data_IF_931555971847
#
_entry.id   IF_931555971847
#
_cell.length_a   1.000
_cell.length_b   1.000
_cell.length_c   1.000
_cell.angle_alpha   90.00
_cell.angle_beta   90.00
_cell.angle_gamma   90.00
#
_symmetry.space_group_name_H-M   'P 1'
#
loop_
_entity.id
_entity.type
_entity.pdbx_description
1 polymer ?
#
# COMPACT_ATOMS: atom_id res chain seq x y z
N UNK A 1 -6.71 -12.09 -2.64
CA UNK A 1 -6.59 -11.15 -2.24
C UNK A 1 -6.97 -9.89 -2.89
N UNK A 2 -7.94 -8.76 -2.19
CA UNK A 2 -8.30 -7.90 -3.41
C UNK A 2 -7.97 -6.37 -3.05
N UNK A 3 -7.44 -6.04 -1.69
CA UNK A 3 -6.72 -4.94 -2.13
C UNK A 3 -5.31 -4.74 -1.59
N UNK A 4 -4.66 -4.19 -2.48
CA UNK A 4 -3.07 -3.73 -1.98
C UNK A 4 -2.80 -2.59 -1.12
N UNK A 5 -2.45 -2.20 -0.27
CA UNK A 5 -1.95 -1.06 0.77
C UNK A 5 -0.51 -0.91 0.58
N UNK A 6 0.06 0.10 0.35
CA UNK A 6 1.56 0.41 0.22
C UNK A 6 2.13 1.51 1.00
N UNK A 7 2.84 1.76 1.65
CA UNK A 7 3.23 2.77 2.54
C UNK A 7 3.83 3.78 1.23
N UNK A 8 4.51 4.75 1.58
CA UNK A 8 4.95 5.77 0.87
C UNK A 8 6.75 5.70 0.92
N UNK A 9 6.93 6.45 2.52
CA UNK A 9 7.99 6.72 2.96
C UNK A 9 9.43 5.21 2.98
N UNK A 10 9.76 4.96 2.73
CA UNK A 10 10.75 3.66 2.78
C UNK A 10 10.38 2.55 1.85
N UNK A 11 9.38 2.84 0.90
CA UNK A 11 8.81 1.33 0.11
C UNK A 11 8.58 2.10 -1.40
N UNK A 12 8.20 3.36 -1.75
CA UNK A 12 7.77 3.93 -3.10
C UNK A 12 8.89 5.36 -3.27
N UNK A 13 9.63 5.53 -2.65
CA UNK A 13 10.35 6.96 -2.44
C UNK A 13 11.91 5.98 -2.48
N UNK A 14 12.30 4.50 -2.35
CA UNK A 14 13.34 3.90 -2.62
C UNK A 14 14.16 4.59 -3.56
N UNK A 15 15.20 3.49 -4.28
CA UNK A 15 15.95 3.82 -5.52
C UNK A 15 15.15 3.57 -6.63
N UNK A 16 15.78 4.34 -8.01
CA UNK A 16 15.02 4.65 -9.10
C UNK A 16 14.29 3.11 -9.22
N UNK A 17 15.50 2.62 -9.48
CA UNK A 17 15.36 0.98 -10.15
C UNK A 17 13.95 0.24 -9.57
N UNK A 18 14.25 0.25 -8.26
CA UNK A 18 12.49 -0.24 -7.32
C UNK A 18 11.50 0.36 -7.58
N UNK A 19 11.36 1.90 -7.64
CA UNK A 19 10.48 2.91 -7.90
C UNK A 19 9.77 2.31 -9.51
N UNK A 20 10.62 1.70 -10.13
CA UNK A 20 10.59 1.51 -11.77
C UNK A 20 9.48 0.00 -11.86
N UNK A 21 10.17 -0.75 -10.66
CA UNK A 21 9.45 -2.09 -10.55
C UNK A 21 8.21 -2.16 -9.68
N UNK A 22 8.31 -1.47 -8.65
CA UNK A 22 6.88 -0.77 -8.12
C UNK A 22 5.66 -0.23 -9.37
N UNK A 23 5.87 0.54 -9.79
CA UNK A 23 5.21 0.79 -10.78
C UNK A 23 4.27 -0.21 -11.73
N UNK A 24 5.41 -1.15 -11.93
CA UNK A 24 4.83 -2.25 -12.77
C UNK A 24 4.43 -3.09 -12.44
N UNK A 25 4.39 -3.45 -10.66
CA UNK A 25 3.42 -4.47 -10.05
C UNK A 25 2.27 -3.78 -10.02
N UNK A 26 2.35 -2.75 -9.07
CA UNK A 26 0.83 -1.79 -9.09
C UNK A 26 0.14 -1.85 -10.60
N UNK A 27 0.54 -1.63 -11.87
CA UNK A 27 -0.02 -1.55 -13.05
C UNK A 27 -0.52 -3.05 -13.63
N UNK A 28 0.30 -4.31 -13.20
CA UNK A 28 -0.50 -5.70 -12.89
C UNK A 28 -1.55 -5.58 -12.42
N UNK A 29 -1.22 -5.47 -10.95
CA UNK A 29 -2.41 -5.27 -9.66
C UNK A 29 -3.74 -4.92 -10.23
N UNK A 30 -3.53 -3.77 -11.19
CA UNK A 30 -4.69 -2.82 -11.11
C UNK A 30 -5.14 -3.68 -13.06
N UNK A 31 -4.46 -4.51 -13.40
CA UNK A 31 -4.98 -4.80 -15.05
C UNK A 31 -6.06 -6.17 -14.34
N UNK A 32 -5.32 -6.83 -13.15
CA UNK A 32 -6.12 -7.77 -12.82
C UNK A 32 -7.60 -7.63 -11.29
N UNK A 33 -7.53 -6.25 -11.52
CA UNK A 33 -8.94 -5.74 -10.94
C UNK A 33 -8.76 -5.59 -9.26
N UNK A 34 -7.35 -5.54 -9.11
CA UNK A 34 -6.81 -5.33 -7.67
C UNK A 34 -6.96 -3.58 -7.43
N UNK A 35 -7.86 -3.53 -6.07
CA UNK A 35 -7.52 -1.94 -5.61
C UNK A 35 -6.76 -1.93 -5.01
N UNK A 36 -5.95 -0.66 -5.45
CA UNK A 36 -4.54 -0.34 -4.65
C UNK A 36 -4.58 1.06 -4.41
N UNK A 37 -3.53 1.48 -2.92
CA UNK A 37 -4.13 2.58 -2.28
C UNK A 37 -2.90 2.54 -1.87
N UNK A 38 -2.24 3.91 -1.76
CA UNK A 38 -1.20 4.44 -0.63
C UNK A 38 -1.88 4.70 0.91
N UNK A 39 -0.94 4.32 1.67
CA UNK A 39 -1.32 4.65 3.10
C UNK A 39 -0.22 5.21 3.75
N UNK A 40 -0.09 6.82 4.27
CA UNK A 40 1.47 7.07 4.40
C UNK A 40 1.13 7.82 5.82
N UNK A 41 1.69 7.52 6.82
CA UNK A 41 1.68 8.22 7.79
C UNK A 41 2.71 9.79 7.53
N UNK A 42 1.67 10.41 6.91
CA UNK A 42 2.31 12.07 6.55
C UNK A 42 1.08 13.04 7.02
N UNK A 43 1.48 14.17 7.35
CA UNK A 43 1.04 15.47 7.38
C UNK A 43 -0.04 15.70 6.50
N UNK A 44 0.50 15.21 5.17
CA UNK A 44 -0.49 15.75 4.02
C UNK A 44 0.05 17.62 3.46
N UNK A 45 -1.59 18.03 2.99
CA UNK A 45 -1.06 19.39 2.55
C UNK A 45 -0.65 19.63 1.37
N UNK A 46 -0.01 20.69 0.90
CA UNK A 46 0.55 20.85 -0.35
C UNK A 46 2.10 19.72 -0.13
N UNK A 47 2.82 19.23 0.89
CA UNK A 47 4.36 18.67 0.47
C UNK A 47 3.64 17.42 0.32
N UNK A 48 2.52 16.93 0.50
CA UNK A 48 1.99 15.22 0.07
C UNK A 48 1.92 15.55 -1.35
N UNK A 49 1.91 16.43 -2.27
CA UNK A 49 2.38 16.24 -3.90
C UNK A 49 2.53 15.55 -4.08
N UNK A 50 3.81 15.02 -3.75
CA UNK A 50 4.45 13.73 -4.57
C UNK A 50 4.49 12.74 -4.46
N UNK A 51 3.50 12.01 -3.25
CA UNK A 51 2.36 11.15 -3.16
C UNK A 51 1.47 10.86 -3.77
N UNK A 52 0.52 11.92 -4.01
CA UNK A 52 -0.67 12.14 -4.63
C UNK A 52 -0.54 12.01 -5.93
N UNK A 53 0.43 12.50 -6.47
CA UNK A 53 0.85 12.18 -8.39
C UNK A 53 0.89 11.07 -8.62
N UNK A 54 0.58 9.99 -7.37
CA UNK A 54 0.83 8.23 -7.54
C UNK A 54 -0.46 8.01 -8.00
N UNK A 55 -1.86 8.44 -7.44
CA UNK A 55 -3.44 8.73 -7.95
C UNK A 55 -3.43 9.74 -9.01
N UNK A 56 -2.99 10.84 -8.92
CA UNK A 56 -3.03 11.19 -10.63
C UNK A 56 -2.76 10.89 -11.65
N UNK A 57 -1.88 10.15 -12.02
CA UNK A 57 -1.01 9.71 -12.69
C UNK A 57 -1.58 8.14 -12.78
N UNK A 58 -2.54 7.75 -11.87
CA UNK A 58 -3.73 6.47 -11.78
C UNK A 58 -2.47 5.14 -11.91
N UNK A 59 -1.63 5.00 -11.48
CA UNK A 59 -0.85 3.87 -10.43
C UNK A 59 -1.63 3.49 -9.03
N UNK A 60 -1.97 4.44 -8.62
CA UNK A 60 -2.85 3.49 -7.41
C UNK A 60 -4.34 4.69 -8.10
N UNK A 61 -5.45 3.18 -6.96
CA UNK A 61 -6.78 4.18 -6.93
C UNK A 61 -6.89 5.13 -5.64
N UNK A 62 -6.62 5.33 -4.71
CA UNK A 62 -6.39 6.08 -3.46
C UNK A 62 -5.20 6.35 -2.50
N UNK A 63 -4.84 7.63 -2.34
CA UNK A 63 -3.98 7.94 -1.34
C UNK A 63 -4.58 8.42 -0.21
N UNK A 64 -4.02 7.56 0.85
CA UNK A 64 -4.68 8.24 2.56
C UNK A 64 -3.61 8.21 3.18
N UNK A 65 -3.79 9.70 3.59
CA UNK A 65 -2.73 10.48 4.56
C UNK A 65 -2.89 10.80 5.70
N UNK A 66 -2.54 10.28 6.81
CA UNK A 66 -2.96 10.27 8.45
C UNK A 66 -3.24 11.63 8.46
N UNK A 67 -2.22 12.60 8.66
CA UNK A 67 -3.22 13.87 9.14
C UNK A 67 -3.65 14.49 8.12
N UNK A 68 -4.28 14.00 7.40
CA UNK A 68 -5.88 14.23 6.52
C UNK A 68 -6.90 13.72 7.30
N UNK A 69 -6.83 12.53 7.17
CA UNK A 69 -8.03 11.47 7.95
C UNK A 69 -7.92 11.11 9.07
N UNK A 70 -6.95 11.77 9.77
CA UNK A 70 -7.16 12.06 11.28
C UNK A 70 -6.27 10.60 12.29
N UNK A 71 -5.96 9.53 11.64
CA UNK A 71 -5.91 8.34 11.86
C UNK A 71 -4.77 8.02 11.34
N UNK A 72 -3.42 7.05 12.12
CA UNK A 72 -2.41 6.72 11.64
C UNK A 72 -1.97 5.57 12.00
N UNK A 73 -1.42 4.97 10.89
CA UNK A 73 -0.94 3.38 11.07
C UNK A 73 0.30 3.76 12.73
N UNK A 74 0.03 2.79 13.99
CA UNK A 74 -0.75 0.96 13.58
C UNK A 74 -2.33 1.41 14.10
N UNK A 75 -2.86 2.08 14.09
CA UNK A 75 -4.24 2.18 14.98
C UNK A 75 -5.27 1.52 14.07
N UNK A 76 -5.75 1.16 14.65
CA UNK A 76 -7.07 0.37 13.66
C UNK A 76 -7.81 0.85 12.96
N UNK A 77 -8.14 2.27 13.54
CA UNK A 77 -9.22 3.29 12.57
C UNK A 77 -8.64 3.79 11.93
N UNK A 78 -7.17 3.56 10.87
CA UNK A 78 -7.10 3.99 9.71
C UNK A 78 -7.05 2.82 8.79
N UNK A 79 -7.13 2.18 9.48
CA UNK A 79 -7.42 0.68 8.77
C UNK A 79 -8.60 0.45 8.59
N UNK A 80 -9.50 1.16 9.13
CA UNK A 80 -11.30 0.91 8.83
C UNK A 80 -11.73 1.93 7.85
N UNK A 81 -10.61 2.93 7.70
CA UNK A 81 -10.51 3.72 6.69
C UNK A 81 -9.95 3.57 5.11
N UNK A 82 -9.52 2.82 5.09
CA UNK A 82 -8.79 2.17 3.65
C UNK A 82 -9.70 1.38 3.42
N UNK A 83 -10.28 0.26 4.64
CA UNK A 83 -11.44 -0.42 3.76
C UNK A 83 -12.75 0.21 3.63
N UNK A 84 -13.31 0.82 4.03
CA UNK A 84 -14.25 2.05 3.49
C UNK A 84 -13.67 2.55 2.30
N UNK A 85 -12.67 2.89 2.02
CA UNK A 85 -12.58 3.74 0.64
C UNK A 85 -12.29 3.05 -0.83
N UNK A 86 -12.03 1.80 0.05
CA UNK A 86 -11.58 0.81 -1.38
C UNK A 86 -13.02 -0.34 -1.42
N UNK A 87 -13.60 0.26 -0.75
CA UNK A 87 -15.11 -0.86 -0.48
C UNK A 87 -14.67 -2.28 -0.20
N UNK A 88 -13.86 -2.65 0.61
CA UNK A 88 -13.37 -4.33 1.20
C UNK A 88 -13.24 -4.34 2.21
N UNK A 89 -13.21 -5.44 2.66
CA UNK A 89 -13.22 -6.27 4.09
C UNK A 89 -12.02 -5.98 4.34
N UNK A 90 -11.64 -5.37 5.52
CA UNK A 90 -9.76 -5.78 6.31
C UNK A 90 -9.18 -7.38 5.57
N UNK A 91 -10.14 -8.23 5.66
CA UNK A 91 -9.53 -9.76 5.78
C UNK A 91 -9.43 -9.81 3.85
N UNK A 92 -9.65 -9.14 3.56
CA UNK A 92 -9.49 -8.91 1.84
C UNK A 92 -8.08 -8.24 1.62
N UNK A 93 -7.62 -7.49 2.68
CA UNK A 93 -6.66 -6.14 2.12
C UNK A 93 -5.10 -6.73 2.52
N UNK A 94 -4.03 -6.23 1.76
CA UNK A 94 -2.54 -6.82 2.45
C UNK A 94 -2.38 -5.16 2.41
N UNK A 95 -1.37 -4.96 3.81
CA UNK A 95 -0.77 -4.15 3.92
C UNK A 95 1.08 -4.32 3.86
N UNK A 96 1.73 -3.87 2.97
CA UNK A 96 2.99 -3.53 2.65
C UNK A 96 3.70 -2.74 3.33
N UNK A 97 4.87 -2.68 4.10
CA UNK A 97 5.30 -1.31 5.22
C UNK A 97 6.52 -1.96 5.71
N UNK A 98 7.59 -0.72 5.62
CA UNK A 98 8.74 -1.20 5.75
C UNK A 98 9.08 -1.00 7.89
N UNK A 99 7.50 -0.51 8.59
CA UNK A 99 7.98 -0.55 9.57
C UNK A 99 6.82 -2.01 10.07
N UNK A 100 7.44 -2.59 10.60
CA UNK A 100 7.35 -3.95 11.66
C UNK A 100 5.92 -3.81 12.83
N UNK A 101 6.29 -2.10 13.27
CA UNK A 101 4.84 -2.10 14.34
C UNK A 101 3.43 -1.62 13.59
N UNK A 102 3.85 -1.07 12.05
CA UNK A 102 2.53 -0.99 11.37
C UNK A 102 2.09 -2.35 10.93
N UNK A 103 3.02 -3.36 10.04
CA UNK A 103 2.68 -4.51 10.23
C UNK A 103 1.69 -5.21 11.42
N UNK A 104 2.43 -5.60 12.48
CA UNK A 104 1.74 -6.15 13.42
C UNK A 104 0.54 -5.22 13.79
N UNK A 105 0.42 -4.57 13.58
CA UNK A 105 -1.08 -3.46 13.85
C UNK A 105 -2.07 -3.63 12.72
N UNK A 106 -1.60 -3.92 11.56
CA UNK A 106 -2.19 -4.80 10.49
C UNK A 106 -3.00 -5.73 10.50
N UNK A 107 -2.03 -6.89 11.13
CA UNK A 107 -2.33 -8.33 11.54
C UNK A 107 -3.44 -8.34 12.69
N UNK A 108 -3.41 -7.44 13.65
CA UNK A 108 -4.00 -7.63 14.76
C UNK A 108 -5.16 -7.00 14.46
N UNK A 109 -5.30 -6.03 13.60
CA UNK A 109 -6.77 -5.60 12.81
C UNK A 109 -7.12 -6.36 12.05
N UNK A 110 -6.68 -7.99 11.47
CA UNK A 110 -7.06 -8.49 10.54
C UNK A 110 -6.58 -8.42 8.94
N UNK A 111 -6.06 -7.78 8.78
CA UNK A 111 -5.44 -7.77 7.79
C UNK A 111 -4.10 -9.31 7.04
N UNK A 112 -3.67 -9.00 6.06
CA UNK A 112 -2.50 -9.79 6.05
C UNK A 112 -1.37 -8.54 5.47
N UNK A 113 -0.44 -8.94 6.55
CA UNK A 113 0.94 -7.74 6.57
C UNK A 113 2.06 -8.71 5.98
N UNK A 114 2.94 -8.11 4.52
CA UNK A 114 3.70 -7.94 4.29
C UNK A 114 5.24 -6.82 4.80
N UNK A 115 5.97 -7.55 5.47
CA UNK A 115 6.68 -7.06 6.14
C UNK A 115 8.39 -6.34 4.77
N UNK A 116 8.20 -5.21 4.26
CA UNK A 116 8.88 -4.39 3.13
C UNK A 116 10.33 -4.02 4.12
N UNK A 117 11.27 -4.80 3.20
CA UNK A 117 12.97 -4.42 3.49
C UNK A 117 13.71 -4.43 2.25
N UNK A 118 13.08 -5.21 1.16
CA UNK A 118 13.83 -5.45 0.14
C UNK A 118 13.27 -5.51 -0.82
N UNK A 119 13.03 -5.47 -2.03
CA UNK A 119 12.27 -5.28 -2.76
C UNK A 119 11.67 -6.66 -3.58
N UNK A 120 12.77 -7.96 -3.76
CA UNK A 120 12.88 -9.05 -4.32
C UNK A 120 11.91 -10.13 -3.24
N UNK A 121 12.32 -10.11 -1.95
CA UNK A 121 11.60 -10.34 -0.81
C UNK A 121 10.41 -9.91 -1.12
N UNK A 122 9.90 -9.12 -0.70
CA UNK A 122 8.43 -8.50 -0.95
C UNK A 122 7.64 -8.87 -1.98
N UNK A 123 8.32 -9.00 -3.42
CA UNK A 123 7.37 -9.19 -4.14
C UNK A 123 7.23 -10.52 -4.61
N UNK A 124 7.70 -11.41 -3.96
CA UNK A 124 7.42 -12.83 -4.09
C UNK A 124 6.09 -13.06 -3.21
N UNK A 125 6.44 -12.47 -2.14
CA UNK A 125 4.90 -12.45 -0.70
C UNK A 125 3.77 -12.17 -1.48
N UNK A 126 4.08 -11.09 -2.67
CA UNK A 126 2.31 -10.03 -2.81
C UNK A 126 2.36 -10.44 -4.43
N UNK A 127 3.10 -11.35 -5.08
CA UNK A 127 2.78 -12.00 -6.22
C UNK A 127 1.40 -13.23 -5.76
N UNK A 128 2.52 -13.91 -5.05
CA UNK A 128 1.77 -15.38 -4.30
C UNK A 128 0.03 -14.87 -3.75
N UNK A 129 0.09 -13.34 -2.78
CA UNK A 129 -0.92 -13.51 -2.39
C UNK A 129 -2.27 -13.26 -2.86
N UNK A 130 -1.43 -12.69 -4.25
CA UNK A 130 -2.80 -12.19 -5.31
C UNK A 130 -3.10 -12.39 -6.69
N UNK A 131 -1.83 -13.79 -6.95
CA UNK A 131 -2.32 -15.03 -7.72
C UNK A 131 -1.49 -13.55 -9.44
N UNK A 132 -0.82 -13.24 -8.88
CA UNK A 132 -0.19 -12.34 -9.96
C UNK A 132 1.36 -13.02 -11.09
N UNK A 133 0.50 -13.08 -12.17
CA UNK A 133 1.65 -13.62 -13.24
C UNK A 133 2.30 -12.30 -13.51
N UNK A 134 4.02 -13.00 -13.76
CA UNK A 134 5.30 -12.36 -14.18
C UNK A 134 6.25 -11.79 -13.68
N UNK A 135 7.46 -11.22 -13.84
CA UNK A 135 8.65 -11.33 -13.49
C UNK A 135 8.23 -9.86 -12.54
N UNK A 136 8.91 -9.11 -11.69
CA UNK A 136 8.62 -7.64 -11.70
C UNK A 136 9.66 -7.05 -10.75
#
# INVERSE_FOLDING_TARGET
MRGLIVDYCGVLDGAEEDRRRWKKLLEAAKADGISTAILSNDEGGPNAAPIRAWQKNGLVDDVILSGEVGAEKPSQEVFDIVAERLELGRTELVLVDDSIVNIKGAVEAGLIGVYYQQFDRAVVEITNLFDLDGEF
#
